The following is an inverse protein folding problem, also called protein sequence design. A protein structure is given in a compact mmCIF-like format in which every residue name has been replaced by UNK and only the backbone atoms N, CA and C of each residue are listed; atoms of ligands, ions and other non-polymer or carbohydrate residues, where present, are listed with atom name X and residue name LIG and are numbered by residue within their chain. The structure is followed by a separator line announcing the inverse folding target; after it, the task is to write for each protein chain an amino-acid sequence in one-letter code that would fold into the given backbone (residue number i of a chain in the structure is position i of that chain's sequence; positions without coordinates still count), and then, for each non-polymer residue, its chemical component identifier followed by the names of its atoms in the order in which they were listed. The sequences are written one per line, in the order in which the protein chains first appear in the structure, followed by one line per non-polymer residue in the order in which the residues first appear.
data_IF_692373782397
#
_entry.id   IF_692373782397
#
_cell.length_a   1.000
_cell.length_b   1.000
_cell.length_c   1.000
_cell.angle_alpha   90.00
_cell.angle_beta   90.00
_cell.angle_gamma   90.00
#
_symmetry.space_group_name_H-M   'P 1'
#
loop_
_entity.id
_entity.type
_entity.pdbx_description
1 polymer ?
#
# COMPACT_ATOMS: atom_id res chain seq x y z
N UNK A 1 -11.99 -6.34 21.93
CA UNK A 1 -11.86 -7.64 22.12
C UNK A 1 -10.54 -7.93 20.90
N UNK A 2 -10.53 -8.00 19.90
CA UNK A 2 -9.48 -8.18 18.75
C UNK A 2 -8.28 -7.73 19.30
N UNK A 3 -7.97 -6.52 19.70
CA UNK A 3 -7.12 -5.95 20.09
C UNK A 3 -6.38 -6.39 21.70
N UNK A 4 -7.28 -6.37 22.84
CA UNK A 4 -7.44 -7.60 23.72
C UNK A 4 -7.20 -8.80 23.79
N UNK A 5 -7.46 -9.88 22.91
CA UNK A 5 -6.76 -10.61 22.84
C UNK A 5 -5.48 -10.95 22.41
N UNK A 6 -4.97 -9.93 21.31
CA UNK A 6 -3.46 -9.69 20.51
C UNK A 6 -2.79 -9.13 21.35
N UNK A 7 -3.07 -8.21 22.42
CA UNK A 7 -2.03 -8.02 23.10
C UNK A 7 -2.09 -8.27 24.42
N UNK A 8 -2.82 -9.06 24.94
CA UNK A 8 -3.05 -9.12 26.14
C UNK A 8 -4.02 -8.19 27.31
N UNK A 9 -3.77 -7.41 27.17
CA UNK A 9 -3.98 -5.92 27.93
C UNK A 9 -5.53 -5.96 27.66
N UNK A 10 -6.60 -5.71 28.67
CA UNK A 10 -7.76 -5.24 28.53
C UNK A 10 -7.91 -4.00 27.93
N UNK A 11 -8.82 -3.37 27.74
CA UNK A 11 -9.00 -1.89 27.21
C UNK A 11 -8.79 -0.93 28.06
N UNK A 12 -7.47 -0.14 28.26
CA UNK A 12 -6.65 0.65 29.25
C UNK A 12 -7.93 1.57 30.24
N UNK A 13 -8.59 1.95 29.36
CA UNK A 13 -9.62 3.38 30.39
C UNK A 13 -10.78 2.89 30.26
N UNK A 14 -11.76 4.04 30.70
CA UNK A 14 -12.66 3.15 32.03
C UNK A 14 -13.87 3.91 31.05
N UNK A 15 -13.56 4.45 30.08
CA UNK A 15 -15.31 4.40 28.74
C UNK A 15 -14.30 4.49 27.02
N UNK A 16 -15.58 4.20 26.23
CA UNK A 16 -15.29 4.74 25.12
C UNK A 16 -16.58 5.31 24.61
N UNK A 17 -16.38 6.85 24.61
CA UNK A 17 -17.84 7.74 23.97
C UNK A 17 -16.94 7.81 22.36
N UNK A 18 -17.99 7.65 21.34
CA UNK A 18 -17.96 8.06 19.85
C UNK A 18 -18.98 9.54 19.46
N UNK A 19 -18.14 10.29 19.49
CA UNK A 19 -18.38 11.92 19.19
C UNK A 19 -18.50 12.24 17.51
N UNK A 20 -19.72 11.71 16.68
CA UNK A 20 -19.87 12.68 15.31
C UNK A 20 -19.97 14.26 15.50
N UNK A 21 -18.74 14.89 14.93
CA UNK A 21 -18.98 16.52 15.13
C UNK A 21 -19.24 16.78 13.22
N UNK A 22 -20.16 17.50 12.61
CA UNK A 22 -19.82 18.18 11.82
C UNK A 22 -18.70 18.93 11.26
N UNK A 23 -18.42 18.56 10.14
CA UNK A 23 -17.04 19.90 9.47
C UNK A 23 -15.88 19.60 10.41
N UNK A 24 -15.94 18.67 10.67
CA UNK A 24 -14.16 18.65 12.07
C UNK A 24 -13.36 17.83 10.76
N UNK A 25 -12.36 18.22 10.64
CA UNK A 25 -11.50 18.55 9.94
C UNK A 25 -10.58 17.43 9.63
N UNK A 26 -10.10 16.92 11.00
CA UNK A 26 -9.41 15.26 10.53
C UNK A 26 -10.78 13.59 10.37
N UNK A 27 -10.11 13.07 9.99
CA UNK A 27 -10.94 11.87 9.69
C UNK A 27 -11.87 11.19 11.10
N UNK A 28 -10.73 11.51 12.35
CA UNK A 28 -11.08 10.77 13.61
C UNK A 28 -9.79 11.69 14.71
N UNK A 29 -10.13 11.19 15.39
CA UNK A 29 -8.86 11.88 16.67
C UNK A 29 -9.40 10.88 17.80
N UNK A 30 -8.26 10.59 18.56
CA UNK A 30 -8.16 9.29 19.56
C UNK A 30 -8.28 9.82 20.91
N UNK A 31 -9.04 10.81 20.98
CA UNK A 31 -9.28 11.23 22.82
C UNK A 31 -9.66 10.31 23.31
N UNK A 32 -8.78 10.05 24.73
CA UNK A 32 -8.97 9.41 25.63
C UNK A 32 -10.81 9.34 26.04
N UNK A 33 -11.38 8.00 26.09
CA UNK A 33 -12.69 8.13 26.69
C UNK A 33 -13.65 9.08 25.63
N UNK A 34 -13.28 9.73 24.81
CA UNK A 34 -14.23 10.70 24.11
C UNK A 34 -13.61 11.07 22.59
N UNK A 35 -13.78 9.77 21.74
CA UNK A 35 -13.16 9.44 20.13
C UNK A 35 -13.93 10.51 19.53
N UNK A 36 -13.43 11.38 18.72
CA UNK A 36 -13.93 12.26 17.74
C UNK A 36 -14.10 11.71 16.10
N UNK A 37 -15.01 11.81 15.18
CA UNK A 37 -14.68 11.57 13.97
C UNK A 37 -16.13 12.40 13.41
N UNK A 38 -15.24 12.42 12.05
CA UNK A 38 -15.70 13.27 10.83
C UNK A 38 -17.25 12.86 10.85
N UNK A 39 -18.02 13.90 10.72
CA UNK A 39 -20.10 13.30 9.96
C UNK A 39 -19.62 12.78 8.42
N UNK A 40 -18.73 13.15 7.64
CA UNK A 40 -18.72 12.45 6.37
C UNK A 40 -17.93 11.38 6.34
N UNK A 41 -17.32 10.83 7.16
CA UNK A 41 -16.73 9.09 7.12
C UNK A 41 -17.81 8.48 8.27
N UNK A 42 -18.50 8.84 8.63
CA UNK A 42 -19.26 7.79 9.64
C UNK A 42 -20.85 7.94 9.06
N UNK A 43 -21.28 8.69 8.44
CA UNK A 43 -22.77 8.59 7.77
C UNK A 43 -22.65 8.47 6.41
N UNK A 44 -22.71 7.40 5.95
CA UNK A 44 -22.66 6.70 4.81
C UNK A 44 -24.17 6.74 4.30
N UNK A 45 -24.23 6.94 2.91
CA UNK A 45 -25.27 7.27 1.60
C UNK A 45 -26.04 5.80 2.13
N UNK A 46 -27.72 5.95 1.19
CA UNK A 46 -28.27 4.88 1.44
C UNK A 46 -27.79 3.48 1.09
N UNK A 47 -27.05 3.80 -0.11
CA UNK A 47 -26.07 2.92 -0.87
C UNK A 47 -24.65 3.13 -1.16
N UNK A 48 -24.29 2.65 0.36
CA UNK A 48 -22.76 2.87 0.25
C UNK A 48 -22.10 1.54 -0.50
N UNK A 49 -20.87 2.11 -1.46
CA UNK A 49 -19.71 1.26 -1.94
C UNK A 49 -19.14 0.93 -0.57
N UNK A 50 -18.12 -0.87 -1.25
CA UNK A 50 -17.44 -1.26 -0.58
C UNK A 50 -16.26 -0.31 -0.04
N UNK A 51 -15.79 0.39 -0.73
CA UNK A 51 -14.49 1.13 -0.27
C UNK A 51 -15.58 1.70 0.81
N UNK A 52 -16.28 2.60 0.58
CA UNK A 52 -16.55 3.58 1.42
C UNK A 52 -17.00 2.81 3.33
N UNK A 53 -17.88 1.10 2.99
CA UNK A 53 -18.09 0.55 4.28
C UNK A 53 -16.24 0.42 4.65
N UNK A 54 -15.42 -0.55 3.73
CA UNK A 54 -14.34 -0.56 4.29
C UNK A 54 -13.53 0.71 5.10
N UNK A 55 -13.31 1.67 4.19
CA UNK A 55 -12.73 3.20 4.90
C UNK A 55 -13.16 3.20 6.22
N UNK A 56 -14.64 3.09 6.63
CA UNK A 56 -15.52 3.42 7.52
C UNK A 56 -15.15 2.52 8.90
N UNK A 57 -15.10 1.00 8.40
CA UNK A 57 -14.72 0.59 9.41
C UNK A 57 -13.12 0.34 9.91
N UNK A 58 -12.20 1.19 8.99
CA UNK A 58 -10.58 1.10 8.98
C UNK A 58 -11.06 2.39 9.72
N UNK A 59 -11.18 3.29 9.66
CA UNK A 59 -10.78 4.68 10.58
C UNK A 59 -11.60 4.50 11.93
N UNK A 60 -12.67 3.74 12.09
CA UNK A 60 -13.23 3.55 13.76
C UNK A 60 -11.66 2.70 14.19
N UNK A 61 -11.53 1.20 13.46
CA UNK A 61 -10.19 0.85 13.99
C UNK A 61 -8.95 1.03 14.51
N UNK A 62 -8.92 2.65 13.71
CA UNK A 62 -7.56 2.78 13.52
C UNK A 62 -7.78 3.81 14.70
N UNK A 63 -8.72 4.70 15.22
CA UNK A 63 -9.01 5.16 16.00
C UNK A 63 -8.88 4.77 17.79
N UNK A 64 -9.32 3.04 17.65
CA UNK A 64 -9.78 2.55 18.76
C UNK A 64 -8.36 1.45 19.22
N UNK A 65 -7.26 1.55 18.01
CA UNK A 65 -5.97 0.77 17.98
C UNK A 65 -5.18 2.01 18.76
N UNK A 66 -5.19 3.15 18.93
CA UNK A 66 -5.01 4.39 19.25
C UNK A 66 -4.83 4.18 21.10
N UNK A 67 -6.24 3.94 21.38
CA UNK A 67 -6.20 3.57 23.09
C UNK A 67 -4.66 2.22 23.89
N UNK A 68 -4.25 1.41 22.81
CA UNK A 68 -3.08 0.90 23.30
C UNK A 68 -2.07 0.99 22.77
N UNK A 69 -2.19 2.11 21.71
CA UNK A 69 -0.42 2.74 20.62
C UNK A 69 -1.10 4.52 20.52
N UNK A 70 -0.53 4.85 21.34
CA UNK A 70 -0.58 6.69 21.57
C UNK A 70 -1.05 6.84 22.98
N UNK A 71 -1.95 6.52 23.37
CA UNK A 71 -2.47 6.50 24.41
C UNK A 71 -2.03 6.18 25.81
N UNK A 72 -2.34 4.95 25.86
CA UNK A 72 -1.49 3.74 27.01
C UNK A 72 0.01 3.86 27.26
N UNK A 73 0.31 3.41 26.06
CA UNK A 73 1.72 3.92 25.73
C UNK A 73 1.81 5.23 24.37
N UNK A 74 2.60 5.96 24.83
CA UNK A 74 2.60 7.15 23.90
C UNK A 74 4.01 7.12 23.87
N UNK A 75 4.38 8.46 22.75
CA UNK A 75 6.10 8.66 22.16
C UNK A 75 6.39 9.50 23.32
N UNK A 76 8.02 9.35 23.63
CA UNK A 76 8.40 10.72 23.98
C UNK A 76 8.98 11.68 23.75
N UNK A 77 8.77 11.79 21.95
CA UNK A 77 8.98 13.19 21.23
C UNK A 77 8.41 12.99 20.06
N UNK A 78 7.74 14.04 19.21
CA UNK A 78 7.05 13.95 18.11
C UNK A 78 7.80 13.69 16.80
N UNK A 79 9.36 13.28 16.47
CA UNK A 79 10.12 12.75 15.87
C UNK A 79 9.69 11.21 15.83
N UNK A 80 8.95 10.30 17.16
CA UNK A 80 8.11 8.96 16.97
C UNK A 80 6.79 9.28 16.90
N UNK A 81 6.22 10.06 16.30
CA UNK A 81 4.94 10.07 15.99
C UNK A 81 4.32 9.55 15.18
N UNK A 82 5.16 8.85 14.25
CA UNK A 82 4.69 7.80 13.00
C UNK A 82 4.48 6.32 13.95
N UNK A 83 4.87 5.75 14.84
CA UNK A 83 4.65 4.75 15.53
C UNK A 83 3.35 4.65 16.25
N UNK A 84 2.63 5.47 16.84
CA UNK A 84 1.60 5.55 16.95
C UNK A 84 0.22 5.69 15.78
N UNK A 85 0.72 5.88 14.84
CA UNK A 85 -0.09 5.82 13.30
C UNK A 85 0.23 4.72 13.01
N UNK A 86 1.54 4.15 12.71
CA UNK A 86 1.91 2.78 11.97
C UNK A 86 1.01 1.68 12.70
N UNK A 87 0.83 2.03 13.97
CA UNK A 87 0.39 0.80 14.78
C UNK A 87 -1.54 0.84 14.19
N UNK A 88 -2.17 1.69 14.50
CA UNK A 88 -2.79 2.16 14.46
C UNK A 88 -3.64 1.71 12.77
N UNK A 89 -3.10 2.02 12.05
CA UNK A 89 -2.92 1.52 10.44
C UNK A 89 -2.81 0.21 10.50
N UNK A 90 -1.50 -0.66 10.85
CA UNK A 90 -1.45 -1.62 10.58
C UNK A 90 -2.66 -2.71 11.04
N UNK A 91 -3.49 -2.51 12.93
CA UNK A 91 -3.95 -3.37 13.47
C UNK A 91 -5.28 -2.70 13.03
N UNK A 92 -5.76 -1.89 12.42
CA UNK A 92 -6.93 -1.51 11.03
C UNK A 92 -6.83 -2.69 10.60
N UNK A 93 -5.83 -2.64 10.12
CA UNK A 93 -6.21 -3.53 8.58
C UNK A 93 -6.61 -5.34 8.95
N UNK A 94 -5.66 -5.66 10.30
CA UNK A 94 -5.82 -6.98 11.07
C UNK A 94 -7.27 -6.94 11.55
N UNK A 95 -7.96 -5.93 12.16
CA UNK A 95 -8.76 -5.99 12.64
C UNK A 95 -10.53 -5.97 11.80
N UNK A 96 -10.42 -5.55 10.60
CA UNK A 96 -10.90 -5.31 9.50
C UNK A 96 -11.67 -6.43 8.84
N UNK A 97 -10.22 -7.20 8.56
CA UNK A 97 -10.03 -8.44 7.97
C UNK A 97 -11.65 -9.45 8.41
N UNK A 98 -12.10 -9.68 9.65
CA UNK A 98 -13.04 -10.63 9.95
C UNK A 98 -14.12 -10.03 9.78
N UNK A 99 -14.38 -8.57 9.75
CA UNK A 99 -15.15 -8.42 9.71
C UNK A 99 -15.94 -8.31 7.72
N UNK A 100 -15.19 -8.53 7.31
CA UNK A 100 -15.46 -8.82 5.60
C UNK A 100 -14.61 -9.88 5.31
N UNK A 101 -14.96 -10.79 5.39
CA UNK A 101 -14.76 -12.47 5.13
C UNK A 101 -14.36 -12.63 3.42
N UNK A 102 -15.57 -11.65 2.88
CA UNK A 102 -15.51 -11.97 1.35
C UNK A 102 -14.86 -11.01 0.20
N UNK A 103 -13.90 -9.88 1.26
CA UNK A 103 -12.61 -8.83 0.93
C UNK A 103 -11.28 -9.91 0.59
N UNK A 104 -10.71 -9.32 -0.65
CA UNK A 104 -9.65 -9.78 -0.47
C UNK A 104 -8.50 -8.91 0.09
N UNK A 105 -8.48 -8.97 1.66
CA UNK A 105 -7.44 -7.83 2.60
C UNK A 105 -6.30 -7.77 1.74
N UNK A 106 -5.57 -8.38 1.35
CA UNK A 106 -4.30 -8.42 0.99
C UNK A 106 -4.48 -7.52 -0.50
N UNK A 107 -5.15 -7.43 -1.33
CA UNK A 107 -5.46 -6.84 -2.31
C UNK A 107 -5.90 -5.57 -1.67
N UNK A 108 -6.62 -4.79 -0.69
CA UNK A 108 -6.95 -4.48 0.10
C UNK A 108 -6.03 -3.45 0.47
N UNK A 109 -4.95 -4.07 1.28
CA UNK A 109 -3.77 -3.47 1.76
C UNK A 109 -2.80 -2.88 0.62
N UNK A 110 -2.34 -3.68 -0.11
CA UNK A 110 -1.90 -2.58 -1.38
C UNK A 110 -2.56 -2.01 -2.20
N UNK A 111 -3.88 -1.99 -2.37
CA UNK A 111 -4.47 -0.99 -2.98
C UNK A 111 -4.88 0.33 -2.26
N UNK A 112 -4.58 0.51 -0.95
CA UNK A 112 -5.02 1.40 0.27
C UNK A 112 -3.43 2.21 0.55
N UNK A 113 -2.19 1.24 0.93
CA UNK A 113 -1.18 1.78 1.36
C UNK A 113 -0.10 1.86 0.01
N UNK A 114 0.60 0.84 -1.25
CA UNK A 114 1.33 1.73 -1.46
C UNK A 114 1.45 2.85 -2.67
N UNK A 115 0.13 3.21 -3.29
CA UNK A 115 0.05 3.88 -4.26
C UNK A 115 0.29 4.98 -3.57
N UNK A 116 -0.69 5.41 -2.30
CA UNK A 116 -0.24 6.95 -1.71
C UNK A 116 1.23 6.97 -1.32
N UNK A 117 1.67 5.98 -0.93
CA UNK A 117 3.30 5.80 -0.65
C UNK A 117 4.00 6.57 -1.55
N UNK A 118 4.08 5.58 -2.64
CA UNK A 118 4.76 5.62 -4.19
C UNK A 118 4.65 7.72 -4.31
N UNK A 119 3.25 7.92 -3.88
CA UNK A 119 3.16 9.19 -4.47
C UNK A 119 4.11 10.37 -4.15
N UNK A 120 4.37 10.01 -2.86
CA UNK A 120 5.56 10.95 -2.41
C UNK A 120 7.36 9.85 -2.37
N UNK A 121 7.18 8.97 -2.08
CA UNK A 121 8.40 8.17 -2.06
C UNK A 121 8.84 8.73 -3.46
N UNK A 122 8.47 8.51 -4.42
CA UNK A 122 9.31 9.42 -5.83
C UNK A 122 9.60 10.85 -5.95
N UNK A 123 9.14 11.19 -5.21
CA UNK A 123 9.54 12.58 -5.33
C UNK A 123 10.66 13.36 -4.69
N UNK A 124 11.40 14.59 -5.10
CA UNK A 124 12.69 14.94 -4.14
C UNK A 124 12.35 15.81 -2.74
N UNK A 125 10.84 15.67 -2.37
CA UNK A 125 10.69 15.81 -1.48
C UNK A 125 10.17 14.79 -0.21
N UNK A 126 10.85 13.40 -1.10
CA UNK A 126 10.00 12.27 0.16
C UNK A 126 11.46 12.53 1.23
N UNK A 127 10.59 12.26 2.69
CA UNK A 127 11.03 12.08 3.99
C UNK A 127 11.04 10.52 4.58
N UNK A 128 12.45 11.17 4.81
CA UNK A 128 12.22 8.95 6.32
C UNK A 128 10.34 9.11 6.93
N UNK A 129 10.79 7.99 7.11
CA UNK A 129 9.42 7.51 7.90
C UNK A 129 9.83 8.31 9.40
N UNK A 130 10.53 8.00 9.94
CA UNK A 130 11.20 8.53 11.17
C UNK A 130 11.33 10.25 10.88
N UNK A 131 11.03 11.30 11.28
CA UNK A 131 11.70 12.51 10.77
C UNK A 131 11.62 13.64 12.34
N UNK A 132 12.98 14.04 11.86
CA UNK A 132 13.27 14.99 13.13
C UNK A 132 12.52 16.45 13.72
N UNK A 133 12.11 16.38 14.57
CA UNK A 133 10.76 17.90 14.82
C UNK A 133 11.52 18.73 16.09
N UNK A 134 12.25 19.67 15.28
CA UNK A 134 13.07 20.59 16.73
C UNK A 134 11.83 21.12 17.49
N UNK A 135 10.34 21.39 16.57
CA UNK A 135 9.49 22.55 17.10
C UNK A 135 8.34 21.93 17.08
N UNK A 136 7.78 21.70 18.14
CA UNK A 136 5.77 21.35 18.23
C UNK A 136 5.08 22.33 17.05
N UNK A 137 5.46 23.70 16.67
CA UNK A 137 4.93 24.20 15.71
C UNK A 137 4.83 23.57 14.57
N UNK A 138 5.76 22.96 14.21
CA UNK A 138 6.11 22.25 12.91
C UNK A 138 5.19 20.76 13.05
N UNK A 139 4.64 20.49 14.17
CA UNK A 139 4.38 18.66 13.86
C UNK A 139 3.69 18.66 13.17
N UNK A 140 2.77 19.50 12.40
CA UNK A 140 1.76 19.30 11.35
C UNK A 140 2.24 19.21 10.13
N UNK A 141 3.30 19.43 9.84
CA UNK A 141 4.40 19.32 8.88
C UNK A 141 4.74 17.43 8.43
N UNK A 142 4.81 16.71 9.51
CA UNK A 142 5.55 15.17 9.68
C UNK A 142 4.50 14.36 8.88
N UNK A 143 3.13 14.69 9.43
CA UNK A 143 1.51 14.18 8.84
C UNK A 143 1.56 13.70 7.29
N UNK A 144 2.30 12.87 6.62
CA UNK A 144 1.63 13.04 5.60
C UNK A 144 1.41 11.09 5.02
N UNK A 145 1.83 10.95 3.59
CA UNK A 145 1.61 9.29 3.21
C UNK A 145 2.45 8.54 3.51
N UNK A 146 3.92 9.34 3.95
CA UNK A 146 5.08 8.38 4.52
C UNK A 146 5.02 7.78 5.91
N UNK A 147 4.18 8.73 6.43
CA UNK A 147 3.66 8.09 8.21
C UNK A 147 2.52 7.50 7.65
N UNK A 148 1.35 7.52 7.15
CA UNK A 148 -0.03 7.20 7.12
C UNK A 148 0.11 6.14 6.21
N UNK A 149 1.10 6.25 5.01
CA UNK A 149 1.10 4.81 3.91
C UNK A 149 2.24 3.68 4.33
N UNK A 150 3.53 4.94 3.66
CA UNK A 150 4.64 3.81 3.82
C UNK A 150 4.68 2.65 4.88
N UNK A 151 4.59 3.80 6.39
CA UNK A 151 4.92 2.68 7.65
C UNK A 151 4.36 1.76 7.46
N UNK A 152 2.52 1.63 7.49
CA UNK A 152 2.20 0.34 7.51
C UNK A 152 2.98 -1.06 6.45
N UNK A 153 3.25 -0.63 5.20
CA UNK A 153 3.68 -1.79 4.49
C UNK A 153 5.27 -2.08 5.12
N UNK A 154 6.01 -1.01 5.56
CA UNK A 154 7.17 -1.15 6.45
C UNK A 154 7.20 -1.98 7.87
N UNK A 155 5.63 -1.80 8.55
CA UNK A 155 5.58 -2.68 9.28
C UNK A 155 5.06 -4.04 9.20
N UNK A 156 4.64 -4.23 8.01
CA UNK A 156 4.30 -5.84 7.49
C UNK A 156 5.65 -6.11 7.23
N UNK A 157 6.39 -5.61 6.69
CA UNK A 157 7.93 -5.80 6.04
C UNK A 157 8.47 -7.00 7.56
N UNK A 158 8.80 -5.49 8.47
CA UNK A 158 9.19 -6.18 9.71
C UNK A 158 7.79 -7.50 10.64
N UNK A 159 7.44 -7.43 10.56
CA UNK A 159 6.24 -8.62 11.19
C UNK A 159 6.81 -9.45 10.52
N UNK A 160 6.98 -9.52 9.07
CA UNK A 160 7.84 -11.07 8.05
C UNK A 160 8.96 -11.15 8.57
N UNK A 161 9.73 -10.59 8.54
CA UNK A 161 11.19 -10.67 9.56
C UNK A 161 11.20 -11.68 10.55
N UNK A 162 10.42 -10.83 11.33
CA UNK A 162 10.44 -11.73 12.96
C UNK A 162 9.24 -13.36 12.94
N UNK A 163 8.08 -13.20 12.18
CA UNK A 163 7.31 -14.00 12.09
C UNK A 163 6.25 -13.36 13.34
N UNK A 164 4.93 -13.58 12.73
CA UNK A 164 4.00 -13.31 13.96
C UNK A 164 3.44 -13.84 15.41
N UNK A 165 4.21 -14.49 15.68
CA UNK A 165 4.02 -15.17 17.06
C UNK A 165 4.95 -13.85 18.05
N UNK A 166 6.51 -14.00 17.37
CA UNK A 166 7.52 -13.23 17.77
C UNK A 166 6.95 -11.62 18.19
N UNK A 167 6.55 -11.28 16.70
CA UNK A 167 5.92 -9.75 16.86
C UNK A 167 5.25 -9.95 17.84
N UNK A 168 3.84 -10.62 17.96
CA UNK A 168 2.79 -10.46 19.26
C UNK A 168 3.49 -10.42 20.56
N UNK A 169 4.65 -11.18 20.90
CA UNK A 169 5.50 -11.31 22.28
C UNK A 169 5.96 -10.15 22.21
N UNK A 170 6.85 -9.49 21.54
CA UNK A 170 7.46 -8.74 21.20
C UNK A 170 6.57 -7.26 21.72
N UNK A 171 5.15 -6.99 21.05
CA UNK A 171 4.17 -6.27 21.04
C UNK A 171 3.66 -6.28 22.76
N UNK A 172 3.59 -7.26 23.15
CA UNK A 172 3.20 -7.28 24.40
C UNK A 172 3.85 -6.88 25.77
N UNK A 173 5.70 -7.46 25.54
CA UNK A 173 6.52 -6.85 26.18
C UNK A 173 6.61 -5.35 26.44
N UNK A 174 6.67 -4.66 24.91
CA UNK A 174 6.68 -3.55 24.37
C UNK A 174 5.53 -2.73 25.44
N UNK A 175 4.13 -3.35 25.53
CA UNK A 175 3.23 -2.34 25.92
C UNK A 175 3.44 -2.28 27.53
N UNK A 176 3.91 -3.53 28.16
CA UNK A 176 3.78 -3.63 29.37
C UNK A 176 5.13 -2.79 30.30
N UNK A 177 5.54 -3.30 29.14
CA UNK A 177 7.63 -1.92 29.78
C UNK A 177 7.22 -1.12 29.83
N UNK A 178 6.66 0.05 28.79
CA UNK A 178 5.99 1.25 28.45
C UNK A 178 4.83 1.64 29.18
N UNK A 179 3.87 0.88 29.67
CA UNK A 179 2.67 1.34 30.40
C UNK A 179 2.42 2.29 30.99
N UNK A 180 1.59 3.24 30.70
CA UNK A 180 1.06 4.54 30.83
C UNK A 180 2.59 5.68 31.02
N UNK A 181 3.16 5.50 29.95
CA UNK A 181 4.56 6.04 29.41
C UNK A 181 5.04 6.32 28.62
N UNK A 182 6.08 6.81 27.91
CA UNK A 182 6.58 7.33 27.28
C UNK A 182 7.98 6.28 26.35
N UNK A 183 7.47 5.81 25.22
CA UNK A 183 8.89 4.87 24.35
C UNK A 183 8.96 5.42 23.31
N UNK A 184 10.15 5.20 22.72
CA UNK A 184 11.15 5.40 21.48
C UNK A 184 10.91 4.24 20.55
N UNK A 185 11.24 4.42 19.25
CA UNK A 185 10.77 3.55 18.21
C UNK A 185 12.57 2.54 18.28
N UNK A 186 13.44 3.05 19.21
CA UNK A 186 14.50 2.31 19.66
C UNK A 186 14.52 1.37 20.56
N UNK A 187 13.78 1.82 21.45
CA UNK A 187 13.18 1.45 22.72
C UNK A 187 12.38 0.03 21.96
N UNK A 188 11.61 0.39 21.06
CA UNK A 188 10.78 -1.00 20.36
C UNK A 188 11.29 -2.02 19.87
N UNK A 189 12.74 -1.20 18.46
CA UNK A 189 13.54 -2.25 17.93
C UNK A 189 14.20 -3.42 19.09
N UNK A 190 15.13 -2.48 20.47
CA UNK A 190 15.44 -3.44 21.06
C UNK A 190 14.75 -4.64 21.65
N UNK A 191 13.41 -3.86 22.04
CA UNK A 191 12.77 -5.36 22.69
C UNK A 191 12.20 -6.43 21.25
N UNK A 192 12.06 -6.23 20.44
CA UNK A 192 11.99 -7.23 19.06
C UNK A 192 13.43 -8.14 18.72
N UNK A 193 13.78 -7.23 18.77
CA UNK A 193 15.78 -7.87 18.64
C UNK A 193 16.27 -8.99 19.49
N UNK A 194 15.06 -9.06 20.87
CA UNK A 194 15.34 -10.28 21.78
C UNK A 194 14.57 -11.71 21.31
N UNK A 195 13.61 -11.32 19.89
CA UNK A 195 12.48 -12.46 19.88
C UNK A 195 13.47 -12.98 18.30
N UNK A 196 14.74 -12.46 17.95
CA UNK A 196 15.09 -12.79 15.94
C UNK A 196 16.47 -12.86 16.27
N UNK A 197 17.11 -13.18 15.44
CA UNK A 197 18.70 -13.45 14.88
C UNK A 197 18.94 -12.24 13.87
N UNK A 198 17.85 -11.58 13.63
CA UNK A 198 18.09 -10.68 12.76
C UNK A 198 18.88 -8.99 13.09
N UNK A 199 19.80 -8.54 12.42
CA UNK A 199 19.46 -7.41 12.50
C UNK A 199 18.68 -5.77 12.33
N UNK A 200 17.68 -5.97 13.36
CA UNK A 200 16.79 -5.07 13.47
C UNK A 200 17.32 -3.46 13.87
N UNK A 201 18.36 -3.38 14.17
CA UNK A 201 18.58 -2.29 14.09
C UNK A 201 19.42 -1.57 12.95
N UNK A 202 19.83 -2.44 11.98
CA UNK A 202 20.26 -2.09 10.68
C UNK A 202 19.57 -2.31 9.38
N UNK A 203 18.33 -3.02 10.00
CA UNK A 203 17.40 -3.17 9.07
C UNK A 203 16.09 -1.60 9.48
N UNK A 204 16.65 -1.26 10.23
CA UNK A 204 15.49 0.12 10.69
C UNK A 204 16.18 0.86 10.67
N UNK A 205 17.39 0.98 10.44
CA UNK A 205 18.27 2.10 9.81
C UNK A 205 17.69 2.43 8.20
N UNK A 206 17.86 1.50 7.60
CA UNK A 206 17.66 1.64 6.43
C UNK A 206 16.19 2.05 5.96
N UNK A 207 14.98 1.09 6.31
CA UNK A 207 13.73 1.64 6.10
C UNK A 207 13.02 2.54 6.76
N UNK A 208 13.05 2.67 8.28
CA UNK A 208 12.80 4.01 8.99
C UNK A 208 13.08 5.06 8.65
N UNK A 209 15.12 5.54 8.72
CA UNK A 209 15.38 6.41 8.87
C UNK A 209 16.10 6.61 7.87
N UNK A 210 16.05 6.62 6.39
CA UNK A 210 16.12 6.73 5.59
C UNK A 210 15.11 7.03 4.19
N UNK A 211 14.98 8.46 3.62
CA UNK A 211 13.81 8.35 2.67
C UNK A 211 14.27 7.32 1.17
N UNK A 212 13.17 7.41 0.53
CA UNK A 212 12.55 7.01 -0.45
C UNK A 212 12.83 5.56 -0.39
N UNK A 213 13.12 4.70 -1.98
CA UNK A 213 13.18 3.37 -2.02
C UNK A 213 14.25 2.91 -2.97
N UNK A 214 13.97 1.40 -3.08
CA UNK A 214 14.74 0.89 -4.08
C UNK A 214 14.52 1.24 -5.94
N UNK A 215 15.19 1.25 -6.66
CA UNK A 215 15.16 0.92 -7.89
C UNK A 215 15.65 -0.55 -8.41
N UNK A 216 14.31 -1.60 -8.63
CA UNK A 216 14.60 -2.97 -8.73
C UNK A 216 14.28 -3.42 -10.25
N UNK A 217 15.54 -4.27 -10.49
CA UNK A 217 15.27 -4.54 -11.97
C UNK A 217 15.28 -5.92 -11.98
N UNK A 218 14.74 -6.84 -13.04
CA UNK A 218 14.69 -8.39 -12.93
C UNK A 218 14.78 -8.52 -14.81
N UNK A 219 16.24 -9.55 -15.01
CA UNK A 219 16.34 -10.17 -16.18
C UNK A 219 16.66 -11.74 -16.24
N UNK A 220 16.25 -12.71 -17.40
CA UNK A 220 16.71 -14.08 -17.51
C UNK A 220 17.89 -14.08 -18.11
N UNK A 221 18.78 -14.47 -18.03
CA UNK A 221 20.42 -14.50 -18.55
C UNK A 221 20.80 -16.05 -17.74
N UNK A 222 21.66 -16.65 -18.93
CA UNK A 222 22.05 -17.91 -18.74
C UNK A 222 21.42 -18.46 -18.23
N UNK A 223 20.00 -18.66 -18.31
CA UNK A 223 18.80 -19.81 -17.50
C UNK A 223 19.01 -19.53 -16.06
N UNK A 224 19.13 -18.47 -15.56
CA UNK A 224 19.13 -17.65 -14.30
C UNK A 224 18.26 -16.75 -14.03
N UNK A 225 17.34 -16.03 -12.81
CA UNK A 225 16.53 -14.97 -13.04
C UNK A 225 17.19 -14.27 -11.96
N UNK A 226 17.88 -12.97 -12.12
CA UNK A 226 18.65 -12.25 -11.58
C UNK A 226 17.99 -10.77 -11.76
N UNK A 227 17.62 -10.54 -10.13
CA UNK A 227 17.14 -9.40 -9.63
C UNK A 227 17.99 -8.80 -8.87
N UNK A 228 18.21 -7.54 -9.19
CA UNK A 228 19.20 -6.38 -9.14
C UNK A 228 18.71 -5.35 -8.29
N UNK A 229 19.01 -4.62 -7.22
CA UNK A 229 18.54 -3.38 -6.56
C UNK A 229 19.22 -2.25 -6.38
N UNK A 230 19.38 -1.07 -6.92
CA UNK A 230 19.89 0.18 -6.59
C UNK A 230 19.82 1.36 -5.90
N UNK A 231 19.94 2.15 -5.30
CA UNK A 231 19.60 3.31 -4.77
C UNK A 231 19.62 4.44 -5.56
N UNK A 232 18.51 4.85 -6.00
CA UNK A 232 18.45 6.08 -7.22
C UNK A 232 18.85 7.31 -6.52
N UNK A 233 19.53 7.59 -5.64
CA UNK A 233 19.67 8.61 -4.87
C UNK A 233 21.18 8.49 -5.06
N UNK A 234 21.57 7.04 -4.79
CA UNK A 234 23.83 7.75 -5.09
C UNK A 234 24.29 7.39 -3.58
N UNK A 235 23.28 6.97 -3.02
CA UNK A 235 24.20 6.88 -1.54
C UNK A 235 24.22 5.57 -1.14
N UNK A 236 24.66 4.31 -1.68
CA UNK A 236 24.62 3.36 -1.73
C UNK A 236 23.67 2.25 -1.11
N UNK A 237 22.86 2.41 -0.21
CA UNK A 237 21.85 1.96 0.62
C UNK A 237 21.20 1.06 -0.12
N UNK A 238 21.19 -0.22 0.94
CA UNK A 238 20.93 -1.89 -0.24
C UNK A 238 19.19 -1.77 0.95
N UNK A 239 18.36 -1.79 0.48
CA UNK A 239 16.97 -2.14 1.36
C UNK A 239 16.40 -3.79 1.24
N UNK A 240 16.75 -4.10 2.68
CA UNK A 240 16.66 -5.68 2.74
C UNK A 240 15.05 -6.32 2.91
N UNK A 241 14.59 -7.09 1.64
CA UNK A 241 13.27 -7.89 1.68
C UNK A 241 12.95 -8.53 0.96
N UNK A 242 12.06 -9.62 0.80
CA UNK A 242 11.56 -10.88 1.01
C UNK A 242 10.56 -10.29 -0.38
N UNK A 243 10.91 -10.78 -1.30
CA UNK A 243 9.97 -10.75 -2.57
C UNK A 243 9.61 -12.04 -3.17
N UNK A 244 8.44 -12.19 -4.33
CA UNK A 244 8.34 -12.85 -4.85
C UNK A 244 8.37 -12.92 -6.44
N UNK A 245 9.04 -12.92 -7.40
CA UNK A 245 8.56 -13.48 -8.79
C UNK A 245 8.09 -14.13 -9.17
N UNK A 246 7.66 -14.23 -10.33
CA UNK A 246 7.21 -15.35 -11.30
C UNK A 246 8.22 -14.94 -12.87
N UNK A 247 8.34 -16.39 -13.18
CA UNK A 247 8.88 -16.15 -14.76
C UNK A 247 8.32 -16.96 -15.27
N UNK A 248 7.43 -16.72 -16.72
CA UNK A 248 7.02 -17.50 -17.93
C UNK A 248 7.73 -17.43 -18.77
N UNK A 249 8.04 -18.85 -19.37
CA UNK A 249 8.92 -18.55 -20.65
C UNK A 249 8.23 -19.78 -21.61
N UNK A 250 7.05 -19.61 -22.63
CA UNK A 250 6.40 -20.28 -23.71
C UNK A 250 4.75 -20.78 -22.65
N UNK A 251 4.95 -21.94 -22.27
CA UNK A 251 4.84 -22.80 -21.68
C UNK A 251 4.98 -23.16 -20.36
N UNK A 252 6.08 -23.02 -19.49
CA UNK A 252 6.90 -23.23 -18.56
C UNK A 252 6.58 -21.64 -18.03
N UNK A 253 6.32 -21.75 -16.43
CA UNK A 253 6.50 -21.09 -15.22
C UNK A 253 6.76 -21.38 -14.06
N UNK A 254 7.45 -20.44 -13.11
CA UNK A 254 7.93 -20.95 -12.24
C UNK A 254 7.85 -19.79 -10.98
N UNK A 255 7.30 -19.75 -9.84
CA UNK A 255 7.77 -18.57 -8.83
C UNK A 255 8.80 -18.76 -7.83
N UNK A 256 9.43 -17.45 -7.67
CA UNK A 256 10.52 -17.63 -7.08
C UNK A 256 10.76 -16.61 -6.25
N UNK A 257 10.96 -17.25 -5.18
CA UNK A 257 11.06 -16.38 -3.71
C UNK A 257 12.15 -15.38 -3.83
N UNK A 258 12.69 -14.44 -3.56
CA UNK A 258 13.79 -13.51 -3.95
C UNK A 258 13.90 -12.98 -2.27
N UNK A 259 14.84 -13.11 -2.24
CA UNK A 259 15.48 -12.46 -1.04
C UNK A 259 16.83 -11.56 -1.49
N UNK A 260 16.34 -10.40 -1.01
CA UNK A 260 17.54 -8.92 -1.40
C UNK A 260 18.49 -8.92 0.38
N UNK A 261 19.38 -9.38 0.08
CA UNK A 261 19.81 -8.63 1.52
C UNK A 261 20.76 -7.36 1.63
N UNK A 262 20.58 -6.56 2.73
CA UNK A 262 21.09 -5.47 2.82
C UNK A 262 22.92 -5.12 2.69
N UNK A 263 23.08 -6.07 2.50
CA UNK A 263 24.71 -6.59 1.81
C UNK A 263 25.18 -6.70 0.58
N UNK A 264 23.92 -6.85 -0.15
CA UNK A 264 23.86 -7.52 -1.41
C UNK A 264 22.93 -6.68 -2.73
N UNK A 265 23.91 -6.14 -3.43
CA UNK A 265 22.98 -5.38 -4.78
C UNK A 265 22.25 -6.22 -5.74
N UNK A 266 22.70 -7.86 -5.86
CA UNK A 266 21.77 -8.80 -6.55
C UNK A 266 21.41 -10.24 -5.44
N UNK A 267 20.15 -10.60 -6.29
CA UNK A 267 19.81 -12.37 -6.10
C UNK A 267 20.14 -12.78 -7.62
N UNK A 268 20.12 -13.80 -7.48
CA UNK A 268 20.48 -14.70 -8.41
C UNK A 268 19.79 -16.09 -8.20
N UNK A 269 19.22 -17.06 -8.84
CA UNK A 269 18.82 -18.46 -8.83
C UNK A 269 18.42 -18.77 -10.26
N UNK A 270 18.98 -19.66 -10.33
CA UNK A 270 19.06 -20.75 -11.67
C UNK A 270 17.69 -21.34 -11.32
N UNK A 271 16.81 -20.95 -12.86
CA UNK A 271 15.42 -21.81 -13.37
C UNK A 271 15.45 -23.06 -12.84
N UNK A 272 14.34 -23.80 -13.28
CA UNK A 272 13.96 -25.16 -12.97
C UNK A 272 13.87 -25.67 -14.33
N UNK A 273 14.08 -24.84 -15.07
CA UNK A 273 13.73 -24.73 -16.22
C UNK A 273 14.56 -24.14 -17.44
N UNK A 274 14.93 -24.89 -18.91
CA UNK A 274 15.63 -24.19 -20.09
C UNK A 274 14.80 -23.00 -20.69
N UNK A 275 14.63 -21.52 -20.45
CA UNK A 275 14.04 -20.21 -21.11
C UNK A 275 14.21 -21.05 -22.39
N UNK A 276 12.96 -21.20 -23.53
CA UNK A 276 12.73 -20.91 -24.56
C UNK A 276 11.94 -19.78 -25.16
N UNK A 277 13.01 -19.13 -26.12
CA UNK A 277 12.12 -17.86 -25.92
C UNK A 277 12.29 -16.38 -25.59
N UNK A 278 11.06 -15.66 -25.49
CA UNK A 278 11.13 -14.70 -24.85
C UNK A 278 10.49 -14.73 -23.38
N UNK A 279 10.54 -14.31 -22.58
CA UNK A 279 10.39 -14.77 -20.92
C UNK A 279 9.52 -13.70 -20.44
N UNK A 280 8.43 -13.73 -19.91
CA UNK A 280 7.59 -12.72 -19.05
C UNK A 280 7.98 -12.81 -17.52
N UNK A 281 8.51 -11.43 -17.22
CA UNK A 281 8.92 -11.29 -15.63
C UNK A 281 8.02 -11.09 -14.71
N UNK A 282 7.47 -11.25 -14.09
CA UNK A 282 6.35 -10.79 -12.87
C UNK A 282 7.22 -10.06 -11.70
N UNK A 283 7.33 -9.04 -11.52
CA UNK A 283 7.53 -8.97 -10.36
C UNK A 283 6.51 -8.86 -8.90
N UNK A 284 7.22 -8.92 -7.95
CA UNK A 284 6.19 -8.81 -6.82
C UNK A 284 5.34 -9.44 -6.79
N UNK A 285 4.43 -10.84 -7.43
CA UNK A 285 3.55 -11.49 -7.51
C UNK A 285 2.51 -11.13 -6.03
N UNK A 286 3.21 -11.29 -5.46
CA UNK A 286 2.27 -11.23 -4.21
C UNK A 286 2.11 -9.98 -2.94
N UNK A 287 2.28 -8.83 -3.65
CA UNK A 287 2.48 -7.48 -3.18
C UNK A 287 2.81 -7.31 -1.80
N UNK A 288 4.39 -7.88 -1.38
CA UNK A 288 5.08 -7.51 -0.34
C UNK A 288 5.96 -7.23 -0.06
N UNK A 289 6.65 -6.90 -1.35
CA UNK A 289 7.58 -6.31 -1.95
C UNK A 289 7.45 -4.12 -1.61
N UNK A 290 8.36 -3.53 -1.77
CA UNK A 290 8.03 -1.97 -1.67
C UNK A 290 9.86 -1.91 -2.34
N UNK A 291 8.76 -0.94 -3.78
CA UNK A 291 10.37 -0.17 -4.35
C UNK A 291 9.65 0.23 -6.06
N UNK A 292 10.82 0.97 -6.65
CA UNK A 292 10.12 0.78 -8.25
C UNK A 292 10.38 -0.25 -8.80
N UNK A 293 9.94 -1.43 -9.25
CA UNK A 293 10.04 -2.75 -10.09
C UNK A 293 10.04 -2.01 -11.50
N UNK A 294 10.57 -1.66 -12.05
CA UNK A 294 11.29 -1.35 -13.43
C UNK A 294 11.12 -2.16 -14.42
N UNK A 295 10.81 -1.87 -15.58
CA UNK A 295 10.16 -2.68 -16.12
C UNK A 295 10.10 -1.31 -17.74
N UNK A 296 10.60 -2.05 -19.17
CA UNK A 296 11.11 -1.70 -20.44
C UNK A 296 9.24 -1.64 -21.03
N UNK A 297 9.11 -0.38 -22.13
CA UNK A 297 8.02 -0.72 -22.75
C UNK A 297 7.62 -2.02 -23.38
N UNK A 298 9.03 -2.94 -23.75
CA UNK A 298 8.62 -4.27 -24.79
C UNK A 298 8.27 -5.58 -23.77
N UNK A 299 8.70 -4.83 -22.48
CA UNK A 299 8.44 -5.80 -21.06
C UNK A 299 6.47 -5.74 -20.41
N UNK A 300 6.31 -4.65 -20.85
CA UNK A 300 4.90 -4.12 -20.49
C UNK A 300 3.60 -5.13 -21.39
N UNK A 301 4.05 -5.33 -22.21
CA UNK A 301 3.09 -6.53 -22.90
C UNK A 301 2.68 -7.40 -22.50
N UNK A 302 3.77 -8.06 -21.94
CA UNK A 302 3.65 -9.50 -20.86
C UNK A 302 2.60 -9.38 -19.70
N UNK A 303 3.01 -8.36 -19.06
CA UNK A 303 2.39 -8.09 -17.95
C UNK A 303 0.97 -7.58 -18.18
N UNK A 304 0.59 -6.64 -19.11
CA UNK A 304 -0.79 -6.32 -19.65
C UNK A 304 -1.74 -8.05 -20.28
N UNK A 305 -0.70 -8.64 -20.83
CA UNK A 305 -1.44 -10.01 -20.92
C UNK A 305 -2.06 -11.01 -19.95
N UNK A 306 -0.91 -11.16 -19.08
CA UNK A 306 -1.26 -11.45 -17.50
C UNK A 306 -2.08 -10.98 -16.92
N UNK A 307 -2.31 -9.65 -16.97
CA UNK A 307 -3.72 -9.34 -16.22
C UNK A 307 -4.44 -8.70 -16.65
N UNK A 308 -4.84 -9.29 -17.95
CA UNK A 308 -6.46 -9.52 -18.51
C UNK A 308 -6.21 -11.14 -18.31
N UNK A 309 -5.81 -12.01 -18.20
CA UNK A 309 -6.30 -13.56 -18.65
C UNK A 309 -5.77 -14.35 -16.65
N UNK A 310 -5.28 -13.75 -15.64
CA UNK A 310 -5.38 -14.09 -14.35
C UNK A 310 -6.79 -14.08 -13.73
N UNK A 311 -6.87 -14.98 -12.79
CA UNK A 311 -7.56 -15.05 -11.67
C UNK A 311 -7.38 -14.60 -10.35
N UNK A 312 -5.91 -14.14 -10.26
CA UNK A 312 -5.69 -13.99 -8.92
C UNK A 312 -5.62 -12.33 -8.56
N UNK A 313 -6.32 -12.37 -7.51
CA UNK A 313 -6.64 -10.75 -7.87
C UNK A 313 -5.52 -9.79 -6.94
N UNK A 314 -4.73 -10.54 -6.14
CA UNK A 314 -3.58 -9.99 -5.79
C UNK A 314 -2.60 -9.53 -6.74
N UNK A 315 -2.24 -10.44 -7.49
CA UNK A 315 -1.20 -10.33 -8.45
C UNK A 315 -1.68 -9.22 -9.46
N UNK A 316 -3.14 -9.04 -9.84
CA UNK A 316 -3.70 -8.21 -11.01
C UNK A 316 -3.50 -7.14 -10.12
N UNK A 317 -3.30 -6.93 -8.71
CA UNK A 317 -3.40 -5.45 -8.22
C UNK A 317 -2.06 -5.06 -8.28
N UNK A 318 -0.85 -5.90 -8.18
CA UNK A 318 0.35 -5.29 -7.77
C UNK A 318 0.87 -5.16 -9.46
N UNK A 319 0.25 -6.11 -10.25
CA UNK A 319 0.70 -5.63 -12.01
C UNK A 319 -0.14 -4.08 -11.99
N UNK A 320 -0.71 -3.97 -11.30
CA UNK A 320 -1.40 -2.40 -11.72
C UNK A 320 -0.81 -1.24 -11.06
N UNK A 321 -0.45 -1.51 -10.45
CA UNK A 321 0.94 -1.02 -9.55
C UNK A 321 2.27 -0.72 -10.08
N UNK A 322 2.26 -1.85 -10.62
CA UNK A 322 4.11 -1.75 -11.14
C UNK A 322 3.76 -1.05 -12.42
N UNK A 323 2.67 -1.18 -13.40
CA UNK A 323 2.61 -0.69 -14.83
C UNK A 323 1.53 0.97 -14.67
N UNK A 324 1.42 0.99 -13.23
CA UNK A 324 1.42 2.53 -13.43
C UNK A 324 2.53 3.18 -12.67
N UNK A 325 3.27 3.00 -11.65
CA UNK A 325 4.24 3.31 -11.23
C UNK A 325 5.65 3.66 -12.48
N UNK A 326 5.43 2.72 -13.65
CA UNK A 326 6.24 2.69 -14.95
C UNK A 326 5.82 3.82 -15.62
N UNK A 327 4.78 4.25 -15.50
CA UNK A 327 3.63 5.19 -16.27
C UNK A 327 4.32 6.39 -15.99
N UNK A 328 4.08 6.61 -14.28
CA UNK A 328 4.77 7.94 -13.59
C UNK A 328 6.38 7.67 -14.12
N UNK A 329 7.10 7.11 -14.08
CA UNK A 329 8.53 7.25 -14.14
C UNK A 329 9.07 7.46 -15.75
N UNK A 330 7.86 7.06 -17.02
CA UNK A 330 7.90 7.26 -18.02
C UNK A 330 8.91 6.25 -19.07
N UNK A 331 8.89 4.84 -18.02
CA UNK A 331 9.05 3.92 -18.55
C UNK A 331 8.43 3.04 -19.68
N UNK A 332 7.22 3.11 -19.84
CA UNK A 332 5.93 3.17 -20.75
C UNK A 332 5.29 4.42 -21.41
N UNK A 333 4.61 4.10 -22.04
CA UNK A 333 4.11 5.14 -22.69
C UNK A 333 2.71 5.57 -22.55
N UNK A 334 2.27 7.12 -22.33
CA UNK A 334 1.04 7.14 -21.89
C UNK A 334 -0.38 6.87 -22.78
N UNK A 335 0.32 6.78 -23.61
CA UNK A 335 -0.83 6.59 -24.63
C UNK A 335 -0.94 4.75 -24.93
N UNK A 336 0.08 3.88 -24.78
CA UNK A 336 -0.25 2.14 -24.39
C UNK A 336 -1.07 2.06 -23.35
N UNK A 337 -0.07 3.02 -22.63
CA UNK A 337 -1.16 2.55 -20.86
C UNK A 337 -2.50 2.96 -20.90
N UNK A 338 -3.00 3.71 -21.74
CA UNK A 338 -4.70 3.87 -21.48
C UNK A 338 -5.13 3.35 -22.32
N UNK A 339 -4.94 2.81 -23.28
CA UNK A 339 -5.45 2.16 -24.93
C UNK A 339 -5.61 0.78 -23.88
N UNK A 340 -4.56 0.24 -23.33
CA UNK A 340 -4.93 -1.19 -22.51
C UNK A 340 -5.80 -1.21 -21.49
N UNK A 341 -5.92 -0.31 -20.15
CA UNK A 341 -6.97 0.08 -19.23
C UNK A 341 -7.53 0.48 -20.06
N UNK A 342 -8.31 0.63 -21.28
CA UNK A 342 -9.56 1.10 -21.61
C UNK A 342 -10.06 -0.20 -22.06
N UNK A 343 -8.96 -1.12 -22.59
CA UNK A 343 -9.83 -2.39 -22.94
C UNK A 343 -9.94 -3.54 -21.52
N UNK A 344 -9.06 -2.75 -20.81
CA UNK A 344 -9.09 -3.79 -19.41
C UNK A 344 -10.24 -3.41 -18.58
N UNK A 345 -10.71 -2.24 -18.21
CA UNK A 345 -11.79 -1.45 -17.57
C UNK A 345 -13.00 -2.75 -17.81
N UNK A 346 -13.56 -2.43 -19.05
CA UNK A 346 -14.97 -2.96 -19.05
C UNK A 346 -15.10 -4.29 -18.46
N UNK A 347 -14.29 -5.29 -18.16
CA UNK A 347 -13.98 -6.73 -18.32
C UNK A 347 -13.87 -6.97 -16.76
N UNK A 348 -13.37 -5.96 -15.85
CA UNK A 348 -13.09 -6.03 -14.96
C UNK A 348 -14.09 -6.23 -13.84
N UNK A 349 -14.70 -7.29 -12.92
CA UNK A 349 -15.45 -7.76 -11.81
C UNK A 349 -15.33 -7.40 -10.73
N UNK A 350 -13.90 -7.18 -10.30
CA UNK A 350 -13.49 -7.21 -9.01
C UNK A 350 -13.56 -5.49 -8.48
N UNK A 351 -14.62 -5.37 -7.93
CA UNK A 351 -14.75 -3.89 -7.28
C UNK A 351 -13.65 -3.04 -7.07
N UNK A 352 -12.14 -3.97 -6.27
CA UNK A 352 -11.28 -3.31 -5.69
C UNK A 352 -10.21 -3.06 -6.59
N UNK A 353 -10.13 -4.04 -7.76
CA UNK A 353 -9.65 -3.87 -8.82
C UNK A 353 -10.16 -2.68 -9.73
N UNK A 354 -11.19 -2.47 -9.93
CA UNK A 354 -12.03 -2.17 -10.97
C UNK A 354 -11.67 -0.46 -10.52
N UNK A 355 -11.80 -0.52 -9.22
CA UNK A 355 -11.81 0.98 -8.64
C UNK A 355 -10.32 2.07 -8.95
N UNK A 356 -8.99 0.45 -8.67
CA UNK A 356 -7.48 1.08 -8.71
C UNK A 356 -7.63 1.37 -10.36
N UNK A 357 -8.05 0.76 -11.39
CA UNK A 357 -7.96 0.45 -12.63
C UNK A 357 -8.69 2.21 -13.45
N UNK A 358 -9.64 2.54 -12.48
CA UNK A 358 -10.51 3.85 -12.55
C UNK A 358 -9.65 4.89 -12.51
N UNK A 359 -8.99 4.78 -10.93
CA UNK A 359 -8.06 6.13 -10.56
C UNK A 359 -6.77 5.96 -11.37
N UNK A 360 -6.18 4.76 -11.80
CA UNK A 360 -4.98 5.26 -12.77
C UNK A 360 -5.30 6.08 -14.01
N UNK A 361 -6.32 5.28 -14.63
CA UNK A 361 -7.32 6.08 -15.73
C UNK A 361 -7.56 7.29 -16.04
N UNK A 362 -7.57 7.92 -15.05
CA UNK A 362 -7.92 8.90 -14.58
C UNK A 362 -6.62 10.25 -14.16
N UNK A 363 -5.67 9.36 -13.39
CA UNK A 363 -4.64 10.12 -13.69
C UNK A 363 -4.04 9.98 -14.77
N UNK A 364 -3.84 9.10 -15.49
CA UNK A 364 -3.41 8.94 -16.61
C UNK A 364 -3.87 9.71 -17.91
N UNK A 365 -5.06 10.07 -17.86
CA UNK A 365 -5.76 11.60 -18.61
C UNK A 365 -5.57 12.94 -17.65
N UNK A 366 -4.97 12.96 -16.26
CA UNK A 366 -5.09 14.51 -15.93
C UNK A 366 -3.64 15.01 -16.30
N UNK A 367 -2.94 13.80 -16.22
CA UNK A 367 -1.39 14.05 -15.89
C UNK A 367 -0.14 14.57 -17.37
N UNK A 368 -1.45 13.50 -17.80
CA UNK A 368 -0.64 13.14 -19.97
C UNK A 368 -2.28 13.58 -20.36
N UNK A 369 -2.33 14.77 -20.36
CA UNK A 369 -3.78 15.08 -21.32
C UNK A 369 -3.51 14.46 -22.75
N UNK A 370 -5.10 14.09 -23.64
CA UNK A 370 -4.76 13.62 -24.27
C UNK A 370 -6.74 14.18 -25.17
N UNK A 371 -6.95 13.53 -26.38
CA UNK A 371 -8.13 12.93 -26.75
C UNK A 371 -9.32 12.47 -25.53
N UNK A 372 -10.14 13.16 -25.11
CA UNK A 372 -10.98 12.93 -24.18
C UNK A 372 -12.21 11.54 -24.11
N UNK A 373 -12.38 11.76 -25.68
CA UNK A 373 -13.32 10.91 -26.26
C UNK A 373 -13.11 9.38 -26.22
N UNK A 374 -12.35 9.02 -26.50
CA UNK A 374 -12.51 7.34 -25.94
C UNK A 374 -12.77 6.72 -24.51
N UNK A 375 -11.75 7.97 -23.97
CA UNK A 375 -12.60 7.30 -22.50
C UNK A 375 -13.74 7.97 -21.79
N UNK A 376 -14.31 8.53 -22.23
CA UNK A 376 -15.88 9.71 -22.46
C UNK A 376 -16.60 7.59 -22.73
N UNK A 377 -16.27 7.59 -24.09
CA UNK A 377 -17.47 6.45 -24.20
C UNK A 377 -17.13 5.07 -23.87
N UNK A 378 -16.30 4.60 -23.05
CA UNK A 378 -15.78 3.54 -22.64
C UNK A 378 -16.33 3.78 -21.12
N UNK A 379 -16.38 4.78 -20.49
CA UNK A 379 -17.24 5.21 -19.04
C UNK A 379 -18.45 4.93 -19.68
N UNK A 380 -18.79 5.70 -20.12
CA UNK A 380 -20.97 6.13 -20.60
C UNK A 380 -20.73 4.77 -20.46
N UNK A 381 -20.66 3.76 -21.85
CA UNK A 381 -21.26 2.18 -21.79
C UNK A 381 -20.75 1.92 -20.61
N UNK A 382 -19.98 1.86 -19.86
CA UNK A 382 -19.79 1.26 -18.32
C UNK A 382 -21.31 1.39 -17.25
N UNK A 383 -21.30 2.97 -17.97
CA UNK A 383 -22.66 3.62 -16.78
C UNK A 383 -23.75 3.10 -17.23
N UNK A 384 -23.96 2.65 -18.40
CA UNK A 384 -25.26 2.58 -18.93
C UNK A 384 -25.65 0.47 -19.06
N UNK A 385 -24.14 0.09 -19.03
CA UNK A 385 -24.69 -1.15 -19.04
C UNK A 385 -24.47 -2.27 -18.35
N UNK A 386 -22.97 -1.38 -17.32
CA UNK A 386 -22.08 -2.56 -16.33
C UNK A 386 -23.32 -3.20 -15.16
N UNK A 387 -23.33 -4.73 -15.03
CA UNK A 387 -24.30 -5.01 -14.02
C UNK A 387 -24.03 -4.42 -12.88
N UNK A 388 -22.63 -4.49 -12.11
CA UNK A 388 -22.37 -3.64 -10.74
C UNK A 388 -22.81 -2.18 -10.60
N UNK A 389 -23.86 -1.83 -9.92
CA UNK A 389 -24.01 -0.62 -9.54
C UNK A 389 -23.31 0.12 -8.78
N UNK A 390 -21.92 -0.60 -8.13
CA UNK A 390 -20.68 0.47 -7.63
C UNK A 390 -20.17 0.74 -8.88
N UNK A 391 -20.08 -0.06 -10.02
CA UNK A 391 -19.05 0.07 -10.84
C UNK A 391 -19.50 1.48 -11.65
N UNK A 392 -21.13 1.35 -11.90
CA UNK A 392 -21.75 2.14 -12.81
C UNK A 392 -21.59 3.85 -12.33
N UNK A 393 -21.65 3.77 -10.73
CA UNK A 393 -21.56 4.75 -9.76
C UNK A 393 -20.22 5.63 -9.81
N UNK A 394 -18.80 4.68 -9.83
CA UNK A 394 -17.57 4.92 -9.81
C UNK A 394 -17.30 5.70 -10.77
N UNK A 395 -17.87 4.87 -12.31
CA UNK A 395 -17.39 5.33 -13.81
C UNK A 395 -18.46 6.66 -13.45
N UNK A 396 -19.18 7.17 -13.49
CA UNK A 396 -20.30 8.16 -13.93
C UNK A 396 -19.48 9.06 -13.17
N UNK A 397 -19.01 9.02 -11.73
CA UNK A 397 -17.95 10.23 -10.84
C UNK A 397 -17.06 10.69 -11.89
N UNK A 398 -16.33 9.33 -12.43
CA UNK A 398 -15.17 10.08 -13.13
C UNK A 398 -15.61 10.32 -14.58
N UNK A 399 -16.51 10.03 -15.32
CA UNK A 399 -17.24 10.80 -16.50
C UNK A 399 -17.39 12.00 -16.40
N UNK A 400 -18.00 12.58 -15.10
CA UNK A 400 -18.36 13.77 -14.72
C UNK A 400 -17.29 14.95 -14.78
N UNK A 401 -15.84 14.13 -14.20
CA UNK A 401 -14.99 15.19 -13.97
C UNK A 401 -13.82 15.34 -15.36
N UNK A 402 -14.22 14.30 -16.32
CA UNK A 402 -12.95 14.76 -17.79
C UNK A 402 -14.14 14.96 -18.87
N UNK A 403 -15.28 15.30 -18.70
CA UNK A 403 -16.28 14.97 -19.84
C UNK A 403 -15.68 16.71 -20.44
N UNK A 404 -15.33 16.80 -21.40
CA UNK A 404 -15.43 17.83 -22.26
C UNK A 404 -15.66 17.63 -23.93
N UNK A 405 -15.96 16.76 -24.57
CA UNK A 405 -16.82 16.78 -25.73
C UNK A 405 -17.77 17.32 -25.27
N UNK A 406 -18.84 17.56 -27.06
CA UNK A 406 -19.91 18.06 -26.68
C UNK A 406 -21.01 17.16 -26.60
N UNK A 407 -21.12 15.99 -27.43
CA UNK A 407 -21.90 14.64 -26.77
C UNK A 407 -21.41 14.33 -25.42
N UNK A 408 -20.39 14.91 -24.44
CA UNK A 408 -20.11 14.00 -23.16
C UNK A 408 -21.09 15.32 -22.37
N UNK A 409 -20.81 16.22 -22.67
CA UNK A 409 -21.55 16.97 -21.94
C UNK A 409 -23.12 17.18 -21.77
N UNK A 410 -23.60 16.79 -22.91
CA UNK A 410 -24.89 17.14 -23.17
C UNK A 410 -25.96 15.71 -22.37
N UNK A 411 -25.40 14.61 -22.22
CA UNK A 411 -25.21 13.50 -21.95
C UNK A 411 -25.74 13.82 -20.49
#
# INVERSE_FOLDING_TARGET
EWQEDFTGIPYPFAKYDVIILPGFQYGGMEHTGATLYTDRRMFLDEHPTLNERLSRSALIAHETSHMWFGDYVTMKWFDDVWTKEVFANYFASRIVEPLYPDVNHRLNFIRDYIPASYSEDRTAGANPIKQDLDNLRNAGLVYGNIIYDKSPVVMEMLVRVLGEEAFQQGIREYLTTYAYGNATWEGLIRILNKYTEEDLAAWSEVWVNQKGMPEITASVKDGELVVEQRDPLGRGLKWPQELTYRVICGTDSEEIPVSLEGNSDSFRMKLSFLPNGNCVILPNINGRGYGFFKITEGESSGLWSVLRSSEDEVLKGSLLITLYENLRWKTISPQGFRDEMLAYLPNESNSLLFSMALSYLGDCQRIFPSDSRPLEQVLWKIVTTNPVSQHRLQAFRLYRSIADSEEAVQR
#
